data_IF_181728027940
#
_entry.id   IF_181728027940
#
_cell.length_a   1.000
_cell.length_b   1.000
_cell.length_c   1.000
_cell.angle_alpha   90.00
_cell.angle_beta   90.00
_cell.angle_gamma   90.00
#
_symmetry.space_group_name_H-M   'P 1'
#
loop_
_entity.id
_entity.type
_entity.pdbx_description
1 polymer ?
#
# COMPACT_ATOMS: atom_id res chain seq x y z
N UNK A 1 0.14 9.05 -9.16
CA UNK A 1 1.35 9.06 -10.17
C UNK A 1 1.76 9.69 -11.40
N UNK A 2 0.68 9.54 -11.96
CA UNK A 2 0.87 10.37 -13.49
C UNK A 2 1.66 11.71 -13.48
N UNK A 3 1.29 12.52 -12.03
CA UNK A 3 1.26 13.95 -12.11
C UNK A 3 2.90 14.07 -11.49
N UNK A 4 3.75 13.06 -10.86
CA UNK A 4 4.76 12.84 -10.18
C UNK A 4 5.64 12.17 -11.64
N UNK A 5 5.57 11.69 -12.25
CA UNK A 5 6.22 11.03 -13.52
C UNK A 5 6.16 12.39 -14.06
N UNK A 6 5.35 13.49 -14.69
CA UNK A 6 5.58 14.77 -15.55
C UNK A 6 6.25 15.70 -14.75
N UNK A 7 5.98 15.67 -13.42
CA UNK A 7 6.74 16.97 -12.37
C UNK A 7 8.49 16.48 -12.22
N UNK A 8 8.65 15.24 -12.79
CA UNK A 8 10.26 14.37 -12.70
C UNK A 8 10.52 14.41 -14.05
N UNK A 9 9.87 14.60 -14.80
CA UNK A 9 10.43 14.76 -16.22
C UNK A 9 10.52 16.19 -16.66
N UNK A 10 9.90 17.06 -16.21
CA UNK A 10 10.15 18.76 -16.33
C UNK A 10 11.35 18.88 -15.79
N UNK A 11 11.60 18.27 -14.58
CA UNK A 11 12.95 18.75 -13.87
C UNK A 11 14.47 18.15 -14.16
N UNK A 12 13.96 17.19 -14.89
CA UNK A 12 15.16 16.19 -15.55
C UNK A 12 15.79 16.44 -16.43
N UNK A 13 16.63 17.22 -16.02
CA UNK A 13 18.03 17.77 -17.04
C UNK A 13 19.56 17.25 -16.65
N UNK A 14 20.69 17.58 -17.36
CA UNK A 14 21.76 17.20 -16.99
C UNK A 14 22.49 18.30 -16.00
N UNK A 15 22.82 16.94 -15.16
CA UNK A 15 23.59 17.57 -13.47
C UNK A 15 21.97 17.94 -12.22
N UNK A 16 21.02 17.55 -13.14
CA UNK A 16 20.26 17.47 -11.60
C UNK A 16 19.60 16.58 -10.77
N UNK A 17 19.81 16.62 -9.78
CA UNK A 17 19.83 16.24 -8.55
C UNK A 17 18.87 14.58 -8.19
N UNK A 18 17.89 14.89 -9.40
CA UNK A 18 16.77 13.62 -9.80
C UNK A 18 17.78 12.44 -10.27
N UNK A 19 18.58 12.62 -10.82
CA UNK A 19 19.25 11.50 -11.83
C UNK A 19 20.05 10.92 -10.98
N UNK A 20 19.50 9.60 -11.24
CA UNK A 20 19.58 8.11 -10.56
C UNK A 20 18.94 7.99 -9.10
N UNK A 21 18.11 8.85 -8.35
CA UNK A 21 17.88 8.99 -7.40
C UNK A 21 16.51 8.04 -7.03
N UNK A 22 15.74 7.51 -5.98
CA UNK A 22 15.07 6.86 -5.96
C UNK A 22 13.56 8.22 -5.02
N UNK A 23 12.87 7.62 -5.44
CA UNK A 23 11.71 8.75 -4.64
C UNK A 23 10.95 7.83 -4.17
N UNK A 24 9.95 7.93 -2.71
CA UNK A 24 8.73 7.35 -2.37
C UNK A 24 7.56 8.79 -3.30
N UNK A 25 6.51 7.92 -3.84
CA UNK A 25 5.08 8.62 -4.44
C UNK A 25 4.13 8.20 -3.71
N UNK A 26 3.44 9.15 -2.76
CA UNK A 26 2.31 8.55 -1.86
C UNK A 26 1.45 10.07 -1.68
N UNK A 27 -0.20 9.94 -0.89
CA UNK A 27 -0.35 10.91 -0.53
C UNK A 27 0.00 11.67 0.64
N UNK A 28 0.79 11.25 1.11
CA UNK A 28 1.70 11.67 2.64
C UNK A 28 0.40 12.19 3.84
N UNK A 29 -0.21 11.23 3.27
CA UNK A 29 -1.68 11.08 4.60
C UNK A 29 -1.29 9.33 5.19
N UNK A 30 -0.93 9.44 6.31
CA UNK A 30 -0.81 8.42 6.99
C UNK A 30 -2.03 7.91 7.51
N UNK A 31 -3.04 6.40 7.42
CA UNK A 31 -4.05 6.21 7.48
C UNK A 31 -3.97 4.27 8.25
N UNK A 32 -4.57 4.59 9.46
CA UNK A 32 -4.86 3.00 9.73
C UNK A 32 -5.44 2.12 8.86
N UNK A 33 -4.76 1.45 8.29
CA UNK A 33 -5.06 0.21 7.12
C UNK A 33 -6.82 -0.33 7.61
N UNK A 34 -7.02 -0.85 8.52
CA UNK A 34 -8.10 -1.82 9.06
C UNK A 34 -9.47 -0.44 9.09
N UNK A 35 -8.68 0.81 9.63
CA UNK A 35 -10.30 1.62 9.26
C UNK A 35 -9.99 2.16 8.47
N UNK A 36 -9.76 2.08 7.53
CA UNK A 36 -9.84 2.39 5.77
C UNK A 36 -10.20 1.69 4.60
N UNK A 37 -10.17 0.38 5.47
CA UNK A 37 -10.90 -0.90 4.78
C UNK A 37 -12.23 -0.94 5.33
N UNK A 38 -12.39 -0.72 6.63
CA UNK A 38 -14.09 -0.83 7.08
C UNK A 38 -14.73 0.40 6.58
N UNK A 39 -14.38 1.51 6.42
CA UNK A 39 -14.61 2.63 5.44
C UNK A 39 -15.31 1.90 4.17
N UNK A 40 -14.16 1.35 3.66
CA UNK A 40 -14.31 0.90 1.82
C UNK A 40 -15.86 0.21 1.74
N UNK A 41 -15.49 -1.05 2.46
CA UNK A 41 -15.98 -2.04 3.13
C UNK A 41 -18.19 -1.51 3.62
N UNK A 42 -17.97 -0.23 4.16
CA UNK A 42 -19.25 -0.19 4.70
C UNK A 42 -19.74 0.44 3.28
N UNK A 43 -19.01 1.59 2.68
CA UNK A 43 -19.55 2.43 1.57
C UNK A 43 -19.63 0.73 0.23
N UNK A 44 -19.27 0.22 0.49
CA UNK A 44 -20.04 -1.09 -1.06
C UNK A 44 -20.75 -1.33 -0.25
N UNK A 45 -21.41 -1.18 0.52
CA UNK A 45 -22.46 -1.92 1.71
C UNK A 45 -22.15 -3.37 2.11
N UNK A 46 -20.33 -3.77 1.84
CA UNK A 46 -20.19 -4.81 2.56
C UNK A 46 -19.94 -5.41 4.17
N UNK A 47 -19.84 -6.26 4.49
CA UNK A 47 -19.67 -6.97 5.96
C UNK A 47 -18.31 -5.95 6.57
N UNK A 48 -18.38 -5.77 7.60
CA UNK A 48 -16.61 -4.68 8.11
C UNK A 48 -15.94 -6.09 8.25
N UNK A 49 -14.82 -6.06 8.67
CA UNK A 49 -13.79 -7.02 9.10
C UNK A 49 -13.85 -6.90 10.60
N UNK A 50 -14.37 -7.83 10.99
CA UNK A 50 -14.28 -7.68 13.14
C UNK A 50 -13.42 -8.58 13.93
N UNK A 51 -12.81 -9.64 12.82
CA UNK A 51 -12.39 -10.58 13.47
C UNK A 51 -10.39 -10.36 13.25
N UNK A 52 -10.04 -10.14 14.16
CA UNK A 52 -8.35 -9.88 14.46
C UNK A 52 -7.48 -11.19 14.82
N UNK A 53 -6.36 -11.30 14.33
CA UNK A 53 -5.47 -12.39 14.75
C UNK A 53 -4.23 -11.71 15.49
N UNK A 54 -3.93 -12.65 16.69
CA UNK A 54 -2.76 -12.02 17.17
C UNK A 54 -1.79 -12.60 16.21
N UNK A 55 -0.60 -11.05 16.43
CA UNK A 55 0.60 -11.22 15.07
C UNK A 55 1.28 -12.43 15.57
N UNK A 56 1.72 -12.82 16.84
CA UNK A 56 2.15 -14.16 17.17
C UNK A 56 1.72 -15.43 16.44
N UNK A 57 -0.15 -15.43 16.34
CA UNK A 57 -0.17 -16.73 16.11
C UNK A 57 -0.20 -15.92 13.95
N UNK A 58 -0.77 -15.42 13.69
CA UNK A 58 -0.37 -15.08 12.00
C UNK A 58 0.71 -15.77 11.48
N UNK A 59 1.95 -15.45 12.15
CA UNK A 59 2.66 -15.75 12.35
C UNK A 59 3.80 -17.03 12.06
N UNK A 60 3.24 -17.87 13.50
CA UNK A 60 2.81 -18.82 13.69
C UNK A 60 2.67 -19.74 12.12
N UNK A 61 1.18 -19.30 12.09
CA UNK A 61 0.41 -20.50 10.61
C UNK A 61 1.52 -19.62 9.66
N UNK A 62 1.92 -18.68 9.69
CA UNK A 62 2.72 -18.25 8.41
C UNK A 62 4.15 -19.28 8.02
N UNK A 63 4.44 -19.27 9.02
CA UNK A 63 5.69 -20.39 9.55
C UNK A 63 5.10 -21.74 8.82
N UNK A 64 3.98 -22.22 9.28
CA UNK A 64 3.25 -23.91 9.18
C UNK A 64 3.42 -23.81 7.61
N UNK A 65 2.48 -22.63 7.13
CA UNK A 65 2.14 -22.82 5.74
C UNK A 65 3.54 -22.61 4.52
N UNK A 66 4.51 -21.87 5.52
CA UNK A 66 6.26 -22.20 4.16
C UNK A 66 6.17 -23.08 4.76
N UNK A 67 6.21 -24.34 5.50
CA UNK A 67 6.85 -25.70 5.72
C UNK A 67 6.07 -26.38 4.80
N UNK A 68 4.45 -26.41 5.06
CA UNK A 68 3.97 -27.56 3.82
C UNK A 68 4.39 -27.13 2.82
N UNK A 69 4.35 -25.82 2.31
CA UNK A 69 4.46 -25.27 0.46
C UNK A 69 5.57 -26.32 0.22
N UNK A 70 6.65 -25.73 1.38
CA UNK A 70 8.02 -26.68 0.59
C UNK A 70 8.01 -28.02 0.77
N UNK A 71 7.44 -28.76 1.55
CA UNK A 71 7.49 -30.31 1.71
C UNK A 71 6.39 -31.00 1.05
N UNK A 72 5.42 -30.49 -0.10
CA UNK A 72 4.08 -30.82 -0.72
C UNK A 72 4.24 -30.15 -2.03
N UNK A 73 4.11 -30.87 -3.02
CA UNK A 73 4.28 -30.07 -4.58
C UNK A 73 2.95 -29.12 -4.65
N UNK A 74 2.31 -28.58 -3.69
CA UNK A 74 1.78 -27.46 -4.17
C UNK A 74 1.28 -26.37 -4.64
N UNK A 75 0.86 -26.32 -5.87
CA UNK A 75 0.76 -25.73 -6.86
C UNK A 75 0.53 -24.24 -6.78
N UNK A 76 -0.65 -23.93 -6.03
CA UNK A 76 -1.86 -22.84 -5.62
C UNK A 76 -0.32 -22.07 -4.75
N UNK A 77 -0.82 -20.41 -4.63
CA UNK A 77 -0.02 -19.30 -4.02
C UNK A 77 -0.73 -19.75 -2.74
N UNK A 78 0.54 -19.42 -1.58
CA UNK A 78 0.59 -19.35 -0.89
C UNK A 78 -0.32 -18.78 0.52
N UNK A 79 -1.16 -19.38 1.30
CA UNK A 79 -2.26 -18.32 1.68
C UNK A 79 -1.84 -17.29 2.41
N UNK A 80 -0.76 -17.51 3.41
CA UNK A 80 -0.34 -16.38 4.50
C UNK A 80 1.40 -17.39 4.24
N UNK A 81 2.06 -16.16 4.43
CA UNK A 81 3.36 -16.16 4.99
C UNK A 81 3.97 -15.30 6.10
N UNK A 82 5.30 -15.85 6.57
CA UNK A 82 5.74 -14.71 7.66
C UNK A 82 6.00 -13.63 7.40
N UNK A 83 6.34 -13.42 6.18
CA UNK A 83 6.43 -11.90 5.74
C UNK A 83 5.17 -11.53 5.48
N UNK A 84 4.11 -12.07 4.67
CA UNK A 84 2.89 -11.10 4.99
C UNK A 84 2.13 -10.64 6.72
N UNK A 85 2.11 -11.59 7.51
CA UNK A 85 1.89 -11.48 8.65
C UNK A 85 2.75 -10.50 9.04
N UNK A 86 3.86 -9.94 8.84
CA UNK A 86 5.26 -8.49 9.37
C UNK A 86 4.20 -7.47 9.18
N UNK A 87 4.06 -7.63 7.27
CA UNK A 87 3.73 -6.56 6.72
C UNK A 87 2.42 -5.24 7.66
N UNK A 88 1.93 -6.79 7.53
CA UNK A 88 -0.06 -6.19 8.12
C UNK A 88 0.20 -5.73 9.68
N UNK A 89 1.19 -6.51 10.35
CA UNK A 89 1.13 -5.86 12.27
C UNK A 89 2.34 -5.00 12.11
N UNK A 90 2.88 -4.11 11.72
CA UNK A 90 3.73 -3.25 11.44
C UNK A 90 3.15 -1.78 10.59
N UNK A 91 3.40 -0.62 11.13
CA UNK A 91 3.07 0.64 10.28
C UNK A 91 4.10 0.94 9.14
N UNK A 92 3.68 0.93 7.74
CA UNK A 92 4.71 1.37 6.95
C UNK A 92 4.12 2.96 6.25
N UNK A 93 5.23 3.48 6.49
CA UNK A 93 5.21 4.99 6.02
C UNK A 93 6.57 5.36 5.93
N UNK A 94 6.01 6.48 4.29
CA UNK A 94 7.35 7.03 3.67
C UNK A 94 7.16 8.17 3.13
N UNK A 95 8.28 9.39 3.74
CA UNK A 95 7.95 10.43 3.68
C UNK A 95 8.54 10.83 1.85
N UNK A 96 7.56 11.70 1.73
CA UNK A 96 7.50 12.21 0.42
C UNK A 96 8.26 13.93 0.04
N UNK A 97 9.32 14.03 1.08
CA UNK A 97 10.23 14.98 1.62
C UNK A 97 10.99 15.14 0.49
N UNK A 98 11.51 14.41 0.45
CA UNK A 98 13.12 13.59 -1.27
C UNK A 98 12.37 14.97 -2.44
N UNK A 99 10.94 14.09 -2.25
CA UNK A 99 10.23 13.84 -3.95
C UNK A 99 9.56 15.78 -3.89
N UNK A 100 9.70 16.22 -3.12
CA UNK A 100 8.75 17.51 -2.69
C UNK A 100 10.32 18.94 -2.99
N UNK A 101 11.28 18.39 -2.07
CA UNK A 101 12.37 19.19 -2.18
C UNK A 101 12.91 19.01 -4.12
N UNK A 102 13.20 17.72 -4.40
CA UNK A 102 13.93 17.90 -5.45
C UNK A 102 13.02 18.69 -6.56
N UNK A 103 11.85 18.01 -6.79
CA UNK A 103 11.02 18.14 -8.47
C UNK A 103 9.38 18.62 -7.81
N UNK A 104 9.18 19.24 -6.52
CA UNK A 104 8.27 20.07 -5.91
C UNK A 104 6.67 19.52 -6.13
N UNK A 105 7.09 17.97 -6.08
CA UNK A 105 6.01 16.93 -6.19
C UNK A 105 4.37 17.00 -5.02
N UNK A 106 3.79 17.09 -5.09
CA UNK A 106 2.43 17.48 -4.15
C UNK A 106 1.59 16.64 -4.33
N UNK A 107 0.90 15.82 -3.79
CA UNK A 107 -0.11 14.86 -3.79
C UNK A 107 -1.18 16.11 -4.31
N UNK A 108 -1.90 15.59 -5.71
CA UNK A 108 -3.14 16.62 -5.83
C UNK A 108 -4.37 15.94 -5.58
N UNK A 109 -4.45 14.37 -4.77
CA UNK A 109 -5.58 14.30 -3.97
C UNK A 109 -5.65 14.09 -2.70
N UNK A 110 -6.27 14.13 -2.09
CA UNK A 110 -6.09 13.70 -0.78
C UNK A 110 -6.86 11.93 -0.33
N UNK A 111 -6.64 11.16 0.52
CA UNK A 111 -7.33 9.62 0.86
C UNK A 111 -8.64 9.72 0.46
N UNK A 112 -9.63 11.01 0.98
CA UNK A 112 -10.99 11.09 1.44
C UNK A 112 -11.29 11.45 -0.43
N UNK A 113 -10.78 12.10 -1.03
CA UNK A 113 -11.08 12.23 -2.63
C UNK A 113 -10.70 11.72 -3.43
N UNK A 114 -9.85 10.47 -3.22
CA UNK A 114 -9.49 9.36 -3.91
C UNK A 114 -10.26 8.06 -3.74
N UNK A 115 -10.85 8.30 -2.56
CA UNK A 115 -11.75 7.49 -2.33
C UNK A 115 -12.97 7.40 -2.86
N UNK A 116 -13.94 8.48 -2.72
CA UNK A 116 -14.80 9.32 -3.31
C UNK A 116 -14.86 8.97 -5.24
N UNK A 117 -13.81 8.80 -5.58
CA UNK A 117 -13.23 8.55 -7.37
C UNK A 117 -13.35 7.39 -7.35
N UNK A 118 -13.16 6.45 -6.28
CA UNK A 118 -12.55 5.00 -6.57
C UNK A 118 -14.13 3.96 -6.17
N UNK A 119 -15.04 4.42 -4.94
CA UNK A 119 -16.24 3.90 -5.04
C UNK A 119 -17.17 3.62 -6.03
N UNK A 120 -17.69 4.96 -6.87
CA UNK A 120 -18.31 4.54 -7.93
C UNK A 120 -18.05 3.34 -8.96
N UNK A 121 -16.59 3.17 -9.26
CA UNK A 121 -16.03 2.49 -10.50
C UNK A 121 -16.25 1.12 -9.83
N UNK A 122 -15.97 0.73 -8.22
CA UNK A 122 -15.62 -0.65 -8.05
C UNK A 122 -17.08 -1.06 -7.86
N UNK A 123 -18.09 0.34 -7.86
CA UNK A 123 -20.29 -0.30 -7.84
C UNK A 123 -20.08 -1.20 -9.26
N UNK A 124 -19.31 -0.59 -9.90
CA UNK A 124 -19.73 -1.01 -11.46
C UNK A 124 -19.01 -2.19 -11.81
N UNK A 125 -18.30 -2.71 -11.39
CA UNK A 125 -17.21 -3.64 -11.59
C UNK A 125 -18.08 -4.98 -11.34
#
# INVERSE_FOLDING_TARGET
>A
MVEAHISAFNNLAEGSPIGGNAYFISQNEPVNLWEWLNSLFKSLNLKPLHKSISFRKAYLAGAAFEMLWKTLPIKSDLPMSRFVACQLAHDHWFSTQSAKSDFGYEPVLSMEAAMKKTIPWLRSS
#
